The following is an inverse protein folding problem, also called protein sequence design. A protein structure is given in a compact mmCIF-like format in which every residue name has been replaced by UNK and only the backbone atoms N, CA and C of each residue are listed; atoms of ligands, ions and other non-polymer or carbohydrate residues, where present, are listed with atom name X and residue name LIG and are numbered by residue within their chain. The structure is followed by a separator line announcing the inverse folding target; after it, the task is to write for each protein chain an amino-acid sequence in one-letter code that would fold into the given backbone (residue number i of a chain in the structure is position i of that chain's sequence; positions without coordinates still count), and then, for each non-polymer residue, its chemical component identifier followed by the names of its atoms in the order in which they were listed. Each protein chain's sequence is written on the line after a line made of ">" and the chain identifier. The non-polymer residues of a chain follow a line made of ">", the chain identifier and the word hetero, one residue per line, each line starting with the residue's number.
data_IF_004903904556
#
_entry.id   IF_004903904556
#
_cell.length_a   1.000
_cell.length_b   1.000
_cell.length_c   1.000
_cell.angle_alpha   90.00
_cell.angle_beta   90.00
_cell.angle_gamma   90.00
#
_symmetry.space_group_name_H-M   'P 1'
#
loop_
_entity.id
_entity.type
_entity.pdbx_description
1 polymer ?
#
# COMPACT_ATOMS: atom_id res chain seq x y z
N UNK A 1 -9.10 24.67 -38.62
CA UNK A 1 -8.23 23.94 -36.96
C UNK A 1 -8.68 22.98 -36.95
N UNK A 2 -8.17 22.37 -36.68
CA UNK A 2 -7.97 20.73 -37.61
C UNK A 2 -8.82 19.61 -36.79
N UNK A 3 -9.49 19.22 -36.64
CA UNK A 3 -10.67 18.21 -36.01
C UNK A 3 -9.60 17.07 -35.29
N UNK A 4 -8.99 16.41 -36.43
CA UNK A 4 -7.62 15.45 -35.76
C UNK A 4 -7.09 15.88 -34.51
N UNK A 5 -6.73 16.67 -34.55
CA UNK A 5 -5.81 17.21 -33.01
C UNK A 5 -6.62 17.45 -32.24
N UNK A 6 -8.10 17.66 -31.84
CA UNK A 6 -9.22 17.60 -31.19
C UNK A 6 -9.20 16.29 -30.45
N UNK A 7 -9.21 14.94 -30.72
CA UNK A 7 -9.25 13.62 -30.33
C UNK A 7 -7.81 13.07 -29.87
N UNK A 8 -6.75 13.52 -30.56
CA UNK A 8 -5.09 13.07 -29.83
C UNK A 8 -5.02 13.50 -28.45
N UNK A 9 -5.75 14.50 -27.81
CA UNK A 9 -5.90 15.19 -26.55
C UNK A 9 -6.12 14.45 -25.23
N UNK A 10 -7.81 14.17 -25.18
CA UNK A 10 -8.31 13.45 -24.42
C UNK A 10 -7.58 12.18 -24.52
N UNK A 11 -7.12 11.44 -25.25
CA UNK A 11 -6.79 9.99 -25.58
C UNK A 11 -5.19 9.91 -24.87
N UNK A 12 -4.58 10.71 -24.71
CA UNK A 12 -3.49 11.47 -23.78
C UNK A 12 -3.96 11.27 -22.71
N UNK A 13 -4.76 12.13 -21.87
CA UNK A 13 -5.14 12.20 -20.87
C UNK A 13 -5.80 10.97 -20.67
N UNK A 14 -6.50 10.66 -21.02
CA UNK A 14 -7.17 8.81 -20.66
C UNK A 14 -5.89 7.93 -20.36
N UNK A 15 -5.06 7.85 -21.19
CA UNK A 15 -3.92 7.23 -21.39
C UNK A 15 -2.85 7.47 -19.71
N UNK A 16 -2.99 8.58 -19.60
CA UNK A 16 -2.14 9.00 -18.31
C UNK A 16 -2.71 8.99 -16.95
N UNK A 17 -3.87 9.18 -16.68
CA UNK A 17 -5.14 8.83 -15.90
C UNK A 17 -5.12 7.40 -15.40
N UNK A 18 -4.67 6.44 -16.63
CA UNK A 18 -4.82 5.04 -16.82
C UNK A 18 -3.67 4.73 -15.83
N UNK A 19 -2.77 5.43 -16.47
CA UNK A 19 -1.10 4.98 -15.50
C UNK A 19 -0.81 5.37 -14.81
N UNK A 20 -1.43 6.93 -14.11
CA UNK A 20 -1.78 6.92 -12.94
C UNK A 20 -2.16 6.12 -11.61
N UNK A 21 -3.41 5.99 -11.98
CA UNK A 21 -4.35 4.81 -11.38
C UNK A 21 -3.57 3.52 -10.80
N UNK A 22 -2.43 3.20 -11.74
CA UNK A 22 -2.45 1.86 -12.04
C UNK A 22 -0.80 1.87 -10.88
N UNK A 23 -0.08 3.24 -11.21
CA UNK A 23 1.15 3.79 -10.37
C UNK A 23 0.62 3.92 -8.11
N UNK A 24 -0.78 4.33 -8.61
CA UNK A 24 -1.54 4.40 -7.22
C UNK A 24 -2.04 3.03 -6.61
N UNK A 25 -2.76 2.36 -7.18
CA UNK A 25 -2.50 0.99 -7.14
C UNK A 25 -1.41 0.19 -6.56
N UNK A 26 -0.17 0.53 -7.40
CA UNK A 26 0.55 -0.34 -6.41
C UNK A 26 1.45 0.80 -5.43
N UNK A 27 0.67 1.72 -5.03
CA UNK A 27 1.59 2.38 -3.89
C UNK A 27 1.15 1.38 -2.48
N UNK A 28 2.40 1.21 -2.12
CA UNK A 28 1.85 0.59 -0.40
C UNK A 28 1.23 1.82 0.76
N UNK A 29 0.79 2.97 0.28
CA UNK A 29 0.15 3.94 0.76
C UNK A 29 -1.35 3.69 0.31
N UNK A 30 -1.66 3.01 -0.72
CA UNK A 30 -2.91 2.75 -1.41
C UNK A 30 -3.67 1.96 -0.48
N UNK A 31 -2.41 0.69 -0.01
CA UNK A 31 -3.27 -0.20 0.71
C UNK A 31 -3.78 -0.25 2.10
N UNK A 32 -2.89 1.43 2.90
CA UNK A 32 -2.78 1.83 4.14
C UNK A 32 -4.19 2.48 4.30
N UNK A 33 -4.34 3.20 2.58
CA UNK A 33 -5.61 4.22 2.55
C UNK A 33 -6.86 3.20 2.90
N UNK A 34 -7.19 2.17 2.66
CA UNK A 34 -8.00 0.96 2.70
C UNK A 34 -8.33 0.37 3.98
N UNK A 35 -7.77 1.14 5.20
CA UNK A 35 -7.78 0.49 6.54
C UNK A 35 -6.74 -0.62 6.66
N UNK A 36 -6.34 -1.22 6.04
CA UNK A 36 -4.74 -2.47 6.35
C UNK A 36 -3.74 -1.21 7.23
N UNK A 37 -3.07 -2.27 7.71
CA UNK A 37 -1.79 -2.02 8.69
C UNK A 37 -0.25 -2.65 7.89
N UNK A 38 0.77 -1.95 7.69
CA UNK A 38 2.03 -2.62 7.45
C UNK A 38 2.71 -3.35 8.71
N UNK A 39 2.87 -4.61 8.77
CA UNK A 39 3.23 -5.25 9.83
C UNK A 39 5.16 -4.97 9.81
N UNK A 40 5.78 -4.35 10.76
CA UNK A 40 7.32 -4.43 10.71
C UNK A 40 7.56 -4.68 12.29
N UNK A 41 8.92 -5.40 12.63
CA UNK A 41 9.49 -6.03 13.79
C UNK A 41 10.28 -4.25 13.98
N UNK A 42 11.15 -4.48 15.61
CA UNK A 42 11.72 -3.11 15.90
C UNK A 42 12.70 -2.59 15.15
N UNK A 43 13.50 -3.18 14.41
CA UNK A 43 14.27 -2.94 13.11
C UNK A 43 13.44 -1.64 11.92
N UNK A 44 11.78 -2.15 11.93
CA UNK A 44 11.43 -1.53 10.86
C UNK A 44 11.45 -2.31 9.67
N UNK A 45 11.49 -3.35 9.27
CA UNK A 45 11.70 -4.56 8.24
C UNK A 45 10.02 -5.18 8.20
N UNK A 46 9.24 -4.71 7.05
CA UNK A 46 8.01 -5.29 7.33
C UNK A 46 8.39 -7.13 7.22
N UNK A 47 7.59 -7.78 7.98
CA UNK A 47 6.68 -8.60 8.28
C UNK A 47 5.61 -9.35 7.01
N UNK A 48 6.29 -10.13 6.11
CA UNK A 48 4.62 -10.37 4.91
C UNK A 48 4.28 -11.63 5.43
N UNK A 49 4.77 -12.83 5.91
CA UNK A 49 4.66 -13.88 6.07
C UNK A 49 4.50 -14.29 7.78
N UNK A 50 3.48 -14.80 8.31
CA UNK A 50 2.84 -14.89 9.57
C UNK A 50 3.72 -16.11 9.98
N UNK A 51 4.65 -16.73 9.42
CA UNK A 51 5.34 -17.92 10.29
C UNK A 51 6.29 -17.24 10.17
N UNK A 52 6.89 -15.44 10.20
CA UNK A 52 8.11 -14.92 10.63
C UNK A 52 7.92 -14.52 11.99
N UNK A 53 6.58 -14.47 12.59
CA UNK A 53 5.81 -13.75 13.89
C UNK A 53 5.90 -14.95 14.89
N UNK A 54 6.07 -14.75 15.87
CA UNK A 54 6.30 -15.65 17.23
C UNK A 54 5.56 -15.09 18.12
N UNK A 55 4.48 -15.35 19.04
CA UNK A 55 3.62 -14.84 20.11
C UNK A 55 4.56 -14.57 21.08
N UNK A 56 3.96 -13.24 21.36
CA UNK A 56 5.06 -12.65 22.83
C UNK A 56 5.74 -11.55 22.17
N UNK A 57 6.23 -11.17 21.05
CA UNK A 57 7.13 -10.49 20.26
C UNK A 57 5.92 -9.22 19.84
N UNK A 58 6.96 -8.03 20.35
CA UNK A 58 6.70 -6.83 19.60
C UNK A 58 6.59 -6.43 18.81
N UNK A 59 5.48 -6.03 18.07
CA UNK A 59 5.62 -5.54 16.63
C UNK A 59 5.40 -3.93 16.24
N UNK A 60 5.56 -3.27 15.31
CA UNK A 60 4.59 -1.87 14.83
C UNK A 60 4.14 -2.26 13.62
N UNK A 61 2.77 -1.66 14.28
CA UNK A 61 1.84 -1.53 12.98
C UNK A 61 2.04 -0.14 12.19
N UNK A 62 2.06 0.18 10.96
CA UNK A 62 1.85 1.06 10.28
C UNK A 62 0.88 1.57 9.58
N UNK A 63 0.10 2.75 9.72
CA UNK A 63 -1.18 2.23 9.75
C UNK A 63 -1.13 4.03 8.53
N UNK A 64 -2.39 4.51 7.71
CA UNK A 64 -2.62 5.69 7.09
C UNK A 64 -1.74 7.05 7.80
N UNK A 65 -2.57 6.69 9.10
CA UNK A 65 -2.24 8.49 9.90
C UNK A 65 -0.83 8.22 11.04
N UNK A 66 -0.01 7.31 11.13
CA UNK A 66 0.36 7.27 11.95
C UNK A 66 1.29 5.50 12.30
N UNK A 67 2.10 5.24 13.25
CA UNK A 67 2.03 3.93 13.28
C UNK A 67 1.46 3.57 15.25
N UNK A 68 1.43 2.12 15.47
CA UNK A 68 1.09 1.25 16.45
C UNK A 68 1.93 0.58 17.00
N UNK A 69 2.20 0.56 18.25
CA UNK A 69 2.54 -0.61 19.07
C UNK A 69 1.92 -1.99 18.93
N UNK A 70 2.24 -2.77 19.31
CA UNK A 70 1.28 -3.92 19.24
C UNK A 70 2.54 -5.38 19.72
N UNK A 71 1.71 -6.43 19.93
CA UNK A 71 2.01 -7.90 20.77
C UNK A 71 1.56 -8.77 19.79
N UNK A 72 2.19 -9.79 19.40
CA UNK A 72 1.76 -11.18 18.65
C UNK A 72 0.96 -11.82 19.84
N UNK A 73 -0.19 -12.01 19.61
CA UNK A 73 -0.74 -13.01 20.68
C UNK A 73 -1.73 -14.37 19.73
N UNK A 74 -1.20 -14.70 18.66
CA UNK A 74 -1.54 -16.09 17.94
C UNK A 74 -0.63 -15.52 16.85
N UNK A 75 -0.19 -17.17 16.02
CA UNK A 75 0.27 -17.48 14.70
C UNK A 75 -0.39 -18.22 14.75
N UNK A 76 -0.83 -18.73 13.04
CA UNK A 76 -1.30 -19.79 12.70
C UNK A 76 -0.48 -21.25 13.18
N UNK A 77 -1.06 -21.97 13.21
CA UNK A 77 -0.27 -23.63 13.30
C UNK A 77 0.21 -24.02 13.24
#
# INVERSE_FOLDING_TARGET
>A
IDRAGARLVPLRRQRAASLRRRLEALSPLAVLGRGYAIVQDATGRVQADSASLRVGRDIRLRMRDGRVGARVTEVPS
#
